data_IF_282526542325
#
_entry.id   IF_282526542325
#
_cell.length_a   1.000
_cell.length_b   1.000
_cell.length_c   1.000
_cell.angle_alpha   90.00
_cell.angle_beta   90.00
_cell.angle_gamma   90.00
#
_symmetry.space_group_name_H-M   'P 1'
#
loop_
_entity.id
_entity.type
_entity.pdbx_description
1 polymer ?
2 non-polymer ?
3 water ?
#
# COMPACT_ATOMS: atom_id res chain seq x y z
N UNK A 1 -16.97 4.82 11.59
CA UNK A 1 -17.95 3.96 10.87
C UNK A 1 -17.31 2.82 10.08
N UNK A 2 -18.12 1.83 9.73
CA UNK A 2 -17.67 0.65 8.98
C UNK A 2 -17.05 0.96 7.63
N UNK A 3 -17.72 1.80 6.86
CA UNK A 3 -17.25 2.15 5.53
C UNK A 3 -15.92 2.90 5.64
N UNK A 4 -15.85 3.89 6.53
CA UNK A 4 -14.61 4.64 6.77
C UNK A 4 -13.44 3.74 7.18
N UNK A 5 -13.70 2.78 8.06
CA UNK A 5 -12.70 1.81 8.50
C UNK A 5 -12.20 0.96 7.33
N UNK A 6 -13.13 0.50 6.50
CA UNK A 6 -12.80 -0.23 5.29
C UNK A 6 -11.90 0.62 4.39
N UNK A 7 -12.31 1.86 4.13
CA UNK A 7 -11.53 2.76 3.27
C UNK A 7 -10.10 2.99 3.78
N UNK A 8 -9.95 3.08 5.09
CA UNK A 8 -8.64 3.27 5.71
C UNK A 8 -7.72 2.07 5.48
N UNK A 9 -8.29 0.87 5.58
CA UNK A 9 -7.55 -0.38 5.36
C UNK A 9 -7.15 -0.56 3.89
N UNK A 10 -8.03 -0.17 2.97
CA UNK A 10 -7.72 -0.19 1.54
C UNK A 10 -6.56 0.75 1.25
N UNK A 11 -6.61 1.95 1.84
CA UNK A 11 -5.55 2.94 1.70
C UNK A 11 -4.22 2.44 2.26
N UNK A 12 -4.26 1.75 3.40
CA UNK A 12 -3.06 1.17 3.99
C UNK A 12 -2.44 0.12 3.07
N UNK A 13 -3.27 -0.71 2.44
CA UNK A 13 -2.79 -1.69 1.46
C UNK A 13 -2.18 -1.05 0.21
N UNK A 14 -2.79 0.04 -0.25
CA UNK A 14 -2.27 0.83 -1.36
C UNK A 14 -0.86 1.37 -1.06
N UNK A 15 -0.65 1.85 0.16
CA UNK A 15 0.67 2.30 0.59
C UNK A 15 1.70 1.18 0.59
N UNK A 16 1.34 0.02 1.15
CA UNK A 16 2.26 -1.12 1.19
C UNK A 16 2.63 -1.60 -0.21
N UNK A 17 1.65 -1.62 -1.10
CA UNK A 17 1.87 -1.98 -2.50
C UNK A 17 2.87 -1.02 -3.19
N UNK A 18 2.73 0.28 -2.95
CA UNK A 18 3.65 1.27 -3.52
C UNK A 18 5.06 1.12 -2.96
N UNK A 19 5.17 0.83 -1.67
CA UNK A 19 6.45 0.54 -1.01
C UNK A 19 7.16 -0.67 -1.62
N UNK A 20 6.41 -1.75 -1.81
CA UNK A 20 6.91 -2.98 -2.43
C UNK A 20 7.41 -2.71 -3.86
N UNK A 21 6.64 -1.95 -4.63
CA UNK A 21 7.04 -1.64 -6.00
C UNK A 21 8.33 -0.81 -6.05
N UNK A 22 8.51 0.08 -5.08
CA UNK A 22 9.76 0.82 -4.93
C UNK A 22 10.90 -0.15 -4.59
N UNK A 23 10.68 -1.02 -3.60
CA UNK A 23 11.62 -2.09 -3.23
C UNK A 23 12.03 -2.97 -4.42
N UNK A 24 11.06 -3.38 -5.23
CA UNK A 24 11.34 -4.20 -6.41
C UNK A 24 12.22 -3.43 -7.40
N UNK A 25 11.95 -2.13 -7.56
CA UNK A 25 12.77 -1.26 -8.39
C UNK A 25 14.20 -1.16 -7.86
N UNK A 26 14.34 -1.10 -6.54
CA UNK A 26 15.64 -0.95 -5.89
C UNK A 26 16.48 -2.22 -5.97
N UNK A 27 15.84 -3.38 -5.84
CA UNK A 27 16.52 -4.67 -6.00
C UNK A 27 17.08 -4.83 -7.42
N UNK A 28 16.30 -4.42 -8.41
CA UNK A 28 16.74 -4.45 -9.81
C UNK A 28 17.79 -3.37 -10.10
N UNK A 29 17.81 -2.33 -9.27
CA UNK A 29 18.85 -1.27 -9.23
C UNK A 29 18.48 -0.01 -10.04
X LIG B 1 -7.30 -3.97 -0.48
#
# INVERSE_FOLDING_TARGET
GEIAAIKQEIAANKKEIAAIKWEIAAIKQGYG
CL CL
#
